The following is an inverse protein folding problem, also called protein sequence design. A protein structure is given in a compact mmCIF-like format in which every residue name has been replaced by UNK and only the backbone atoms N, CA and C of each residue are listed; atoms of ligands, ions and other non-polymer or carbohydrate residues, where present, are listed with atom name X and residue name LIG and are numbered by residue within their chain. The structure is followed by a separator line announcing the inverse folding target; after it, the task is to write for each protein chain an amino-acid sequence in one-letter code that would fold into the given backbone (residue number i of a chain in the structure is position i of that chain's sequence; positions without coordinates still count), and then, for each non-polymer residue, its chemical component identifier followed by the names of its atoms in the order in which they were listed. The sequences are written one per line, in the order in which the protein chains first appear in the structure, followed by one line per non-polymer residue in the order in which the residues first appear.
data_IF_120161310488
#
_entry.id   IF_120161310488
#
_cell.length_a   1.000
_cell.length_b   1.000
_cell.length_c   1.000
_cell.angle_alpha   90.00
_cell.angle_beta   90.00
_cell.angle_gamma   90.00
#
_symmetry.space_group_name_H-M   'P 1'
#
loop_
_entity.id
_entity.type
_entity.pdbx_description
1 polymer ?
#
# COMPACT_ATOMS: atom_id res chain seq x y z
N UNK A 1 24.69 7.95 3.96
CA UNK A 1 24.34 7.06 3.56
C UNK A 1 23.49 7.79 2.42
N UNK A 2 23.62 7.07 1.34
CA UNK A 2 22.78 7.57 -0.07
C UNK A 2 21.42 7.56 -0.21
N UNK A 3 20.36 8.10 -0.32
CA UNK A 3 18.62 7.92 -0.10
C UNK A 3 18.61 6.60 -1.48
N UNK A 4 17.90 5.61 -0.38
CA UNK A 4 17.37 4.45 -1.47
C UNK A 4 16.55 5.20 -2.74
N UNK A 5 17.25 4.54 -4.11
CA UNK A 5 16.06 5.04 -5.03
C UNK A 5 15.06 3.96 -5.62
N UNK A 6 13.91 4.48 -5.04
CA UNK A 6 12.78 3.54 -5.06
C UNK A 6 12.24 3.45 -6.65
N UNK A 7 11.68 2.31 -7.38
CA UNK A 7 10.43 2.16 -8.44
C UNK A 7 9.19 2.91 -7.85
N UNK A 8 8.42 3.87 -8.87
CA UNK A 8 7.54 4.29 -8.31
C UNK A 8 6.62 4.12 -9.12
N UNK A 9 5.56 2.71 -8.96
CA UNK A 9 4.27 2.27 -9.19
C UNK A 9 3.32 2.86 -9.80
N UNK A 10 3.21 3.96 -10.07
CA UNK A 10 1.68 4.37 -10.33
C UNK A 10 0.58 4.17 -11.39
N UNK A 11 -0.56 3.89 -10.25
CA UNK A 11 -1.54 2.97 -11.17
C UNK A 11 -3.18 4.06 -10.42
N UNK A 12 -2.33 5.18 -10.56
CA UNK A 12 -3.71 6.50 -9.93
C UNK A 12 -4.14 7.00 -11.20
N UNK A 13 -3.92 6.61 -12.24
CA UNK A 13 -4.75 7.18 -13.96
C UNK A 13 -4.51 8.86 -14.00
N UNK A 14 -2.96 9.03 -13.55
CA UNK A 14 -2.77 10.53 -13.67
C UNK A 14 -2.93 11.32 -12.92
N UNK A 15 -3.46 10.77 -11.05
CA UNK A 15 -4.00 11.98 -10.35
C UNK A 15 -2.58 12.30 -9.84
N UNK A 16 -2.34 13.66 -10.09
CA UNK A 16 -0.79 14.28 -8.99
C UNK A 16 -0.88 14.83 -7.58
N UNK A 17 -1.77 13.94 -7.29
CA UNK A 17 -2.30 14.47 -5.75
C UNK A 17 -1.70 12.51 -5.13
N UNK A 18 -1.29 11.79 -5.71
CA UNK A 18 -0.98 10.84 -5.37
C UNK A 18 0.26 10.71 -5.18
N UNK A 19 1.22 10.86 -6.48
CA UNK A 19 2.69 11.11 -6.09
C UNK A 19 3.22 12.01 -5.45
N UNK A 20 2.32 12.92 -4.79
CA UNK A 20 2.97 14.32 -4.02
C UNK A 20 2.62 13.86 -2.96
N UNK A 21 1.58 12.48 -2.37
CA UNK A 21 1.54 12.22 -0.90
C UNK A 21 2.23 11.12 -0.73
N UNK A 22 2.76 10.19 -1.54
CA UNK A 22 3.81 9.36 -1.76
C UNK A 22 5.05 10.01 -1.33
N UNK A 23 5.71 11.13 -2.17
CA UNK A 23 7.14 11.94 -1.95
C UNK A 23 6.78 12.50 -0.52
N UNK A 24 5.54 13.38 0.23
CA UNK A 24 6.02 13.83 1.39
C UNK A 24 6.35 12.63 2.65
N UNK A 25 6.26 11.16 2.20
CA UNK A 25 6.01 10.51 3.26
C UNK A 25 7.54 9.47 2.89
N UNK A 26 7.95 9.27 1.89
CA UNK A 26 8.79 8.62 1.60
C UNK A 26 10.26 9.21 1.40
N UNK A 27 11.09 9.11 2.53
CA UNK A 27 12.67 9.63 2.62
C UNK A 27 13.23 8.72 1.56
N UNK A 28 12.94 8.45 0.04
CA UNK A 28 14.01 7.93 -0.39
C UNK A 28 13.53 8.89 -2.10
N UNK A 29 14.35 8.57 -2.82
CA UNK A 29 14.07 9.66 -4.55
C UNK A 29 13.60 8.17 -5.60
N UNK A 30 12.71 9.15 -5.62
CA UNK A 30 11.26 7.79 -6.11
C UNK A 30 11.55 8.42 -7.67
N UNK A 31 11.28 6.96 -8.42
CA UNK A 31 11.66 7.22 -9.95
C UNK A 31 10.16 6.95 -10.39
N UNK A 32 9.37 7.50 -10.70
CA UNK A 32 7.83 7.38 -11.34
C UNK A 32 7.70 6.86 -12.76
N UNK A 33 6.60 5.90 -12.71
CA UNK A 33 6.12 5.41 -13.83
C UNK A 33 4.90 4.69 -13.91
N UNK A 34 4.08 5.50 -14.52
CA UNK A 34 2.71 5.56 -14.78
C UNK A 34 2.35 4.37 -15.35
N UNK A 35 1.55 3.81 -14.78
CA UNK A 35 1.71 1.88 -15.62
C UNK A 35 0.40 1.22 -15.93
N UNK A 36 -0.16 2.42 -15.88
CA UNK A 36 -1.71 2.50 -16.64
C UNK A 36 -2.06 2.96 -17.70
N UNK A 37 -0.70 3.82 -18.23
CA UNK A 37 -0.41 3.79 -19.78
C UNK A 37 0.20 2.96 -20.15
N UNK A 38 1.43 1.88 -18.96
CA UNK A 38 1.73 0.64 -19.76
C UNK A 38 3.22 1.46 -19.40
N UNK A 39 3.80 1.88 -19.17
CA UNK A 39 5.02 2.35 -18.86
C UNK A 39 5.58 1.92 -17.24
N UNK A 40 6.27 0.64 -17.61
CA UNK A 40 6.99 -0.39 -16.39
C UNK A 40 8.98 -0.07 -16.75
N UNK A 41 9.25 -0.07 -15.26
CA UNK A 41 10.88 -0.10 -15.83
C UNK A 41 11.02 -1.53 -16.37
N UNK A 42 12.02 -1.20 -17.16
CA UNK A 42 12.18 -1.94 -18.08
C UNK A 42 13.75 -3.01 -17.32
N UNK A 43 14.27 -2.38 -16.49
CA UNK A 43 15.03 -3.51 -15.49
C UNK A 43 14.76 -3.33 -14.15
N UNK A 44 15.65 -3.96 -12.97
CA UNK A 44 15.22 -4.42 -12.01
C UNK A 44 16.12 -3.47 -11.31
N UNK A 45 17.23 -2.39 -11.18
CA UNK A 45 17.88 -1.87 -11.06
C UNK A 45 17.39 -0.65 -9.64
N UNK A 46 16.79 -1.03 -8.93
CA UNK A 46 16.41 -0.03 -7.54
C UNK A 46 16.41 -0.61 -6.28
N UNK A 47 16.73 0.15 -5.61
CA UNK A 47 16.61 -0.25 -4.19
C UNK A 47 15.69 -0.82 -3.93
N UNK A 48 14.44 -0.53 -4.35
CA UNK A 48 12.83 -1.36 -3.80
C UNK A 48 11.92 -0.26 -4.54
N UNK A 49 10.35 -1.04 -4.28
CA UNK A 49 9.39 -0.58 -5.47
C UNK A 49 8.18 -0.29 -4.44
N UNK A 50 7.71 0.34 -5.13
CA UNK A 50 6.24 1.10 -4.20
C UNK A 50 5.20 0.91 -5.29
N UNK A 51 3.81 0.73 -5.12
CA UNK A 51 2.88 0.66 -5.65
C UNK A 51 1.85 0.97 -5.17
N UNK A 52 1.32 2.10 -6.09
CA UNK A 52 -0.17 2.58 -5.16
C UNK A 52 -1.46 2.23 -5.41
N UNK A 53 -2.43 3.27 -5.17
CA UNK A 53 -3.70 2.78 -5.29
C UNK A 53 -4.26 3.23 -6.65
N UNK A 54 -5.36 2.25 -6.73
CA UNK A 54 -5.61 2.95 -8.04
C UNK A 54 -7.67 2.64 -8.19
N UNK A 55 -7.99 3.69 -8.92
CA UNK A 55 -10.07 3.30 -8.85
C UNK A 55 -10.01 1.83 -9.77
N UNK A 56 -9.28 1.28 -10.42
CA UNK A 56 -8.96 -0.24 -10.77
C UNK A 56 -9.51 -1.31 -9.65
N UNK A 57 -10.03 -2.65 -10.24
CA UNK A 57 -9.77 -3.60 -9.54
C UNK A 57 -8.75 -4.68 -10.21
N UNK A 58 -8.22 -5.30 -9.40
CA UNK A 58 -6.70 -5.95 -10.05
C UNK A 58 -7.56 -7.68 -10.92
N UNK A 59 -8.54 -7.73 -10.87
CA UNK A 59 -9.28 -8.73 -11.45
C UNK A 59 -9.46 -8.07 -12.93
N UNK A 60 -9.89 -6.91 -13.25
CA UNK A 60 -10.50 -6.54 -14.17
C UNK A 60 -9.34 -7.11 -15.29
N UNK A 61 -9.63 -7.26 -16.55
CA UNK A 61 -8.97 -7.87 -18.13
C UNK A 61 -8.67 -6.68 -18.96
N UNK A 62 -7.65 -5.85 -17.59
CA UNK A 62 -6.91 -5.27 -18.52
C UNK A 62 -5.06 -4.99 -18.92
N UNK A 63 -4.44 -5.42 -19.99
CA UNK A 63 -3.46 -5.55 -20.04
C UNK A 63 -2.52 -5.19 -19.38
N UNK A 64 -2.68 -3.50 -18.88
CA UNK A 64 -1.58 -3.02 -18.02
C UNK A 64 -0.89 -3.76 -16.66
N UNK A 65 -3.39 -4.26 -16.16
CA UNK A 65 -2.95 -4.80 -14.95
C UNK A 65 -2.16 -6.52 -14.88
N UNK A 66 -2.55 -6.72 -16.00
CA UNK A 66 -1.75 -8.28 -16.25
C UNK A 66 0.01 -7.88 -16.05
N UNK A 67 0.07 -7.00 -17.01
CA UNK A 67 2.01 -6.45 -16.64
C UNK A 67 2.10 -6.44 -15.82
N UNK A 68 1.49 -5.50 -15.32
CA UNK A 68 1.66 -5.25 -13.64
C UNK A 68 2.23 -6.39 -12.57
N UNK A 69 1.06 -6.82 -12.58
CA UNK A 69 1.59 -8.33 -11.72
C UNK A 69 2.34 -8.97 -11.80
N UNK A 70 3.02 -9.28 -13.51
CA UNK A 70 3.39 -10.16 -13.87
C UNK A 70 5.06 -9.79 -13.17
N UNK A 71 5.19 -8.55 -13.57
CA UNK A 71 6.44 -7.02 -13.16
C UNK A 71 6.49 -7.47 -11.93
N UNK A 72 5.48 -7.08 -10.83
CA UNK A 72 5.75 -7.54 -9.55
C UNK A 72 5.89 -8.74 -8.88
N UNK A 73 5.41 -9.55 -9.53
CA UNK A 73 6.26 -11.34 -9.56
C UNK A 73 7.77 -11.44 -9.62
N UNK A 74 8.10 -10.76 -10.77
CA UNK A 74 9.40 -11.19 -11.53
C UNK A 74 10.29 -10.20 -10.79
N UNK A 75 9.70 -9.08 -9.58
CA UNK A 75 10.58 -8.47 -9.07
C UNK A 75 10.74 -8.77 -7.55
N UNK A 76 9.45 -9.52 -6.96
CA UNK A 76 9.84 -10.21 -6.02
C UNK A 76 11.11 -11.52 -5.85
N UNK A 77 10.83 -12.87 -7.01
CA UNK A 77 12.26 -13.51 -7.13
C UNK A 77 13.37 -12.94 -7.11
N UNK A 78 13.26 -11.74 -7.53
CA UNK A 78 14.50 -10.96 -7.50
C UNK A 78 14.85 -10.25 -6.05
N UNK A 79 14.06 -10.48 -5.21
CA UNK A 79 14.14 -10.28 -3.84
C UNK A 79 14.31 -8.65 -3.42
N UNK A 80 13.60 -7.99 -4.73
CA UNK A 80 13.17 -6.46 -4.24
C UNK A 80 12.28 -6.19 -3.14
N UNK A 81 12.56 -5.23 -1.66
CA UNK A 81 11.22 -4.82 -1.45
C UNK A 81 10.70 -4.45 -1.79
N UNK A 82 9.30 -4.70 -1.32
CA UNK A 82 7.83 -4.63 -2.27
C UNK A 82 7.20 -3.61 -1.36
N UNK A 83 6.28 -2.70 -1.55
CA UNK A 83 5.28 -2.01 -0.69
C UNK A 83 4.16 -1.38 -1.39
N UNK A 84 3.08 -2.55 -1.55
CA UNK A 84 1.83 -2.19 -2.39
C UNK A 84 0.66 -1.74 -1.03
N UNK A 85 0.17 -0.60 -1.50
CA UNK A 85 -0.58 0.34 -0.71
C UNK A 85 -2.29 0.57 -1.47
N UNK A 86 -2.91 0.08 -0.99
CA UNK A 86 -4.35 -0.43 -1.46
C UNK A 86 -4.57 -1.06 -2.87
N UNK A 87 -4.95 -0.55 -3.56
CA UNK A 87 -4.92 -1.30 -5.20
C UNK A 87 -3.37 -2.47 -5.24
N UNK A 88 -1.86 -1.76 -4.91
CA UNK A 88 -0.70 -2.37 -4.63
C UNK A 88 -0.90 -3.22 -3.96
N UNK A 89 -1.72 -3.46 -2.84
CA UNK A 89 -1.47 -4.54 -1.63
C UNK A 89 -2.12 -5.68 -2.94
N UNK A 90 -3.43 -5.30 -3.30
CA UNK A 90 -4.06 -6.67 -4.07
C UNK A 90 -3.28 -7.17 -5.29
N UNK A 91 -2.46 -5.97 -5.76
CA UNK A 91 -1.20 -6.47 -7.01
C UNK A 91 -0.20 -7.73 -6.09
N UNK A 92 0.39 -6.66 -4.86
CA UNK A 92 1.15 -8.27 -4.35
C UNK A 92 0.79 -9.41 -4.08
N UNK A 93 -0.65 -9.26 -3.69
CA UNK A 93 -1.29 -10.82 -3.12
C UNK A 93 -1.56 -11.10 -4.55
N UNK A 94 -1.80 -10.69 -5.61
CA UNK A 94 -1.86 -11.91 -6.70
C UNK A 94 -0.89 -12.32 -7.73
N UNK A 95 0.41 -11.07 -7.52
CA UNK A 95 1.92 -11.52 -7.81
C UNK A 95 2.54 -13.00 -7.04
N UNK A 96 2.00 -13.00 -5.63
CA UNK A 96 2.31 -14.03 -5.01
C UNK A 96 1.32 -15.12 -5.05
N UNK A 97 0.32 -14.98 -5.76
CA UNK A 97 0.14 -15.84 -5.61
C UNK A 97 -1.40 -16.24 -4.70
N UNK A 98 -1.83 -15.00 -4.02
CA UNK A 98 -3.27 -14.89 -3.36
C UNK A 98 -4.31 -14.32 -4.01
N UNK A 99 -5.50 -14.19 -3.53
CA UNK A 99 -6.51 -14.19 -4.34
C UNK A 99 -7.09 -12.87 -3.89
N UNK A 100 -7.61 -11.92 -4.64
CA UNK A 100 -8.72 -10.65 -4.67
C UNK A 100 -9.88 -10.49 -5.21
N UNK A 101 -11.11 -10.49 -4.63
CA UNK A 101 -12.49 -10.57 -4.73
C UNK A 101 -13.72 -9.47 -4.53
N UNK A 102 -14.03 -9.07 -4.82
CA UNK A 102 -15.27 -8.17 -4.14
C UNK A 102 -15.70 -8.28 -3.22
N UNK A 103 -15.86 -7.07 -2.53
CA UNK A 103 -16.20 -7.61 -0.69
C UNK A 103 -17.76 -7.53 -1.12
N UNK A 104 -18.88 -7.02 -2.25
CA UNK A 104 -20.04 -6.86 -1.84
C UNK A 104 -20.44 -6.00 -0.93
N UNK A 105 -19.65 -4.75 -0.22
CA UNK A 105 -19.90 -4.02 0.34
C UNK A 105 -18.58 -3.07 -0.06
N UNK A 106 -18.60 -1.48 0.63
CA UNK A 106 -17.60 -0.89 0.64
C UNK A 106 -16.54 -0.25 1.79
N UNK A 107 -15.64 -0.21 2.35
CA UNK A 107 -14.86 0.42 3.75
C UNK A 107 -14.15 1.77 3.26
N UNK A 108 -14.97 2.73 3.84
CA UNK A 108 -14.61 4.30 3.36
C UNK A 108 -14.56 5.12 4.62
N UNK A 109 -13.44 5.85 4.89
CA UNK A 109 -13.60 6.53 6.27
C UNK A 109 -11.99 6.64 7.32
N UNK A 110 -12.26 6.89 8.15
CA UNK A 110 -11.48 6.95 9.48
C UNK A 110 -11.81 5.36 10.35
N UNK A 111 -10.92 4.55 10.19
CA UNK A 111 -11.51 3.11 10.62
C UNK A 111 -10.40 2.38 11.84
N UNK A 112 -10.43 1.85 12.63
CA UNK A 112 -9.63 0.76 13.62
C UNK A 112 -9.71 0.11 13.01
N UNK A 113 -7.96 -0.53 13.04
CA UNK A 113 -7.26 -1.69 12.52
C UNK A 113 -6.67 -2.63 13.47
N UNK A 114 -6.75 -3.57 14.01
CA UNK A 114 -6.16 -4.42 15.05
C UNK A 114 -4.57 -5.06 14.06
N UNK A 115 -3.76 -5.08 14.65
CA UNK A 115 -2.67 -5.79 14.90
C UNK A 115 -2.80 -7.29 15.19
N UNK A 116 -2.62 -8.27 14.77
CA UNK A 116 -2.43 -9.69 14.93
C UNK A 116 -1.23 -10.51 15.49
N UNK A 117 -0.27 -9.52 15.42
CA UNK A 117 0.91 -10.55 16.11
C UNK A 117 1.56 -8.86 17.19
N UNK A 118 2.65 -9.43 17.87
CA UNK A 118 3.49 -8.37 18.83
C UNK A 118 4.16 -7.26 18.09
N UNK A 119 4.61 -6.67 18.43
CA UNK A 119 6.07 -5.80 17.77
C UNK A 119 7.18 -6.55 17.46
N UNK A 120 7.38 -6.49 16.17
CA UNK A 120 8.69 -6.73 15.52
C UNK A 120 9.41 -5.61 14.88
N UNK A 121 10.76 -5.84 15.26
CA UNK A 121 11.49 -4.59 15.11
C UNK A 121 11.42 -4.64 13.38
N UNK A 122 11.54 -5.67 12.66
CA UNK A 122 11.82 -5.92 11.16
C UNK A 122 10.63 -5.68 10.37
N UNK A 123 9.35 -5.28 10.87
CA UNK A 123 7.86 -5.30 10.10
C UNK A 123 7.42 -4.17 10.30
N UNK A 124 6.87 -3.24 8.73
CA UNK A 124 6.40 -1.84 8.58
C UNK A 124 5.58 -1.44 9.53
N UNK A 125 4.76 -2.80 10.60
CA UNK A 125 4.05 -1.67 11.46
C UNK A 125 4.85 -1.52 12.65
N UNK A 126 6.36 -1.83 13.09
CA UNK A 126 7.38 -1.43 14.01
C UNK A 126 7.03 -0.20 14.45
N UNK A 127 6.42 0.00 15.73
CA UNK A 127 6.81 0.64 16.70
C UNK A 127 5.02 1.49 16.66
N UNK A 128 3.87 1.25 15.97
CA UNK A 128 2.59 1.58 15.52
C UNK A 128 1.60 0.43 16.79
N UNK A 129 0.65 1.10 17.01
CA UNK A 129 0.18 0.81 18.44
C UNK A 129 -0.54 -1.01 17.90
N UNK A 130 -1.15 -1.48 18.89
CA UNK A 130 -1.58 -2.80 18.49
C UNK A 130 -3.30 -2.46 17.90
N UNK A 131 -3.73 -1.63 18.26
CA UNK A 131 -4.82 -0.65 17.97
C UNK A 131 -4.43 0.31 17.36
N UNK A 132 -4.47 0.76 15.52
CA UNK A 132 -4.31 1.94 15.46
C UNK A 132 -5.57 2.66 14.54
N UNK A 133 -5.96 3.51 14.30
CA UNK A 133 -6.56 4.53 13.25
C UNK A 133 -5.87 4.68 11.68
N UNK A 134 -6.73 4.28 10.90
CA UNK A 134 -6.48 4.37 9.39
C UNK A 134 -7.62 5.00 8.55
N UNK A 135 -7.49 5.57 7.53
CA UNK A 135 -8.28 5.90 6.41
C UNK A 135 -8.38 4.61 5.18
N UNK A 136 -9.12 4.37 5.17
CA UNK A 136 -9.96 2.99 4.45
C UNK A 136 -10.71 3.83 2.87
N UNK A 137 -10.55 3.35 2.09
CA UNK A 137 -11.07 3.73 0.93
C UNK A 137 -10.77 2.24 -0.57
N UNK A 138 -11.93 1.33 -0.50
CA UNK A 138 -11.83 0.09 -0.79
C UNK A 138 -13.30 -0.59 -0.67
N UNK A 139 -13.60 -1.13 -1.73
CA UNK A 139 -14.77 -2.14 -2.29
C UNK A 139 -14.26 -3.76 -2.80
N UNK A 140 -12.75 -3.75 -2.85
CA UNK A 140 -11.98 -5.54 -3.06
C UNK A 140 -11.38 -5.44 -1.43
N UNK A 141 -11.03 -7.00 -1.40
CA UNK A 141 -9.92 -7.26 -0.33
C UNK A 141 -9.16 -8.43 -0.87
N UNK A 142 -8.46 -8.76 -0.38
CA UNK A 142 -7.62 -9.99 -0.33
C UNK A 142 -8.89 -10.87 0.85
N UNK A 143 -9.11 -11.48 0.01
CA UNK A 143 -9.64 -12.98 0.24
C UNK A 143 -8.74 -14.41 0.89
N UNK A 144 -7.91 -14.41 0.30
CA UNK A 144 -7.09 -15.29 0.45
C UNK A 144 -5.41 -15.00 0.41
N UNK A 145 -4.21 -14.87 1.42
CA UNK A 145 -3.01 -14.28 1.75
C UNK A 145 -2.75 -15.97 0.57
N UNK A 146 -1.08 -14.80 -0.25
CA UNK A 146 -0.71 -15.49 -0.73
C UNK A 146 0.01 -16.87 0.02
N UNK A 147 0.40 -17.75 -0.63
CA UNK A 147 1.21 -19.26 0.25
C UNK A 147 2.16 -18.54 0.63
N UNK A 148 2.04 -18.81 2.44
CA UNK A 148 3.25 -18.58 3.15
C UNK A 148 3.50 -16.98 3.63
N UNK A 149 2.50 -16.25 3.63
CA UNK A 149 2.20 -14.86 4.07
C UNK A 149 1.82 -14.82 5.70
N UNK A 150 2.79 -14.10 6.34
CA UNK A 150 2.04 -13.56 7.23
C UNK A 150 1.17 -12.53 7.38
N UNK A 151 0.10 -12.66 8.01
CA UNK A 151 -1.04 -11.47 8.66
C UNK A 151 0.10 -10.82 9.19
N UNK A 152 -0.37 -9.32 9.48
CA UNK A 152 0.11 -8.22 10.30
C UNK A 152 -0.84 -7.56 10.86
N UNK A 153 -1.83 -7.31 10.04
CA UNK A 153 -3.47 -6.40 10.43
C UNK A 153 -4.64 -6.63 9.99
N UNK A 154 -5.43 -6.86 10.64
CA UNK A 154 -7.02 -6.79 10.38
C UNK A 154 -8.17 -6.12 10.78
N UNK A 155 -9.40 -5.82 10.35
CA UNK A 155 -10.28 -5.47 10.97
C UNK A 155 -11.57 -6.46 10.38
N UNK A 156 -12.66 -5.83 10.61
CA UNK A 156 -13.73 -6.46 10.25
C UNK A 156 -14.18 -6.71 8.90
N UNK A 157 -13.90 -5.97 8.03
CA UNK A 157 -13.37 -6.56 6.25
C UNK A 157 -12.42 -7.24 5.76
N UNK A 158 -11.52 -7.41 6.41
CA UNK A 158 -10.25 -8.43 6.13
C UNK A 158 -8.76 -8.32 6.70
N UNK A 159 -8.44 -8.70 5.41
CA UNK A 159 -6.26 -8.44 5.43
C UNK A 159 -6.06 -6.87 5.78
N UNK A 160 -5.60 -6.73 6.59
CA UNK A 160 -5.20 -4.65 5.92
C UNK A 160 -3.75 -4.81 5.91
N UNK A 161 -3.27 -5.72 6.57
CA UNK A 161 -1.50 -5.88 6.08
C UNK A 161 -1.08 -7.22 6.05
N UNK A 162 -0.20 -7.65 5.19
CA UNK A 162 0.39 -9.04 4.97
C UNK A 162 2.28 -8.70 4.74
N UNK A 163 3.10 -9.30 4.99
CA UNK A 163 4.27 -9.62 4.66
C UNK A 163 4.42 -11.12 3.64
N UNK A 164 5.30 -11.08 3.12
CA UNK A 164 5.84 -12.73 2.30
C UNK A 164 7.14 -12.11 1.35
N UNK A 165 8.37 -12.92 2.52
CA UNK A 165 9.52 -12.32 2.29
C UNK A 165 9.91 -10.79 2.48
N UNK A 166 10.07 -10.27 1.21
CA UNK A 166 10.56 -9.01 1.44
C UNK A 166 9.40 -7.96 0.88
N UNK A 167 8.28 -8.81 0.63
CA UNK A 167 6.69 -7.76 -0.05
C UNK A 167 6.18 -7.63 1.11
N UNK A 168 5.73 -6.35 1.27
CA UNK A 168 4.46 -5.68 2.07
C UNK A 168 3.39 -5.54 1.59
N UNK A 169 2.14 -6.17 1.98
CA UNK A 169 1.06 -4.93 1.02
C UNK A 169 0.26 -4.37 2.61
N UNK A 170 -0.44 -3.00 2.12
CA UNK A 170 -1.31 -2.52 2.99
C UNK A 170 -2.69 -2.09 2.53
N UNK A 171 -3.68 -2.55 3.16
CA UNK A 171 -4.85 -2.10 2.32
C UNK A 171 -5.49 -0.40 2.31
N UNK A 172 -4.73 -0.12 3.94
CA UNK A 172 -5.32 1.36 3.91
C UNK A 172 -4.54 2.55 3.35
N UNK A 173 -4.93 3.54 3.57
CA UNK A 173 -3.90 5.05 2.81
C UNK A 173 -3.44 5.62 4.00
N UNK A 174 -2.40 5.68 4.28
CA UNK A 174 -1.50 6.23 5.43
C UNK A 174 -0.97 7.46 4.58
N UNK A 175 -1.39 6.98 3.24
CA UNK A 175 -0.60 8.52 2.48
C UNK A 175 -1.15 9.73 2.74
N UNK A 176 -2.46 9.41 2.59
CA UNK A 176 -3.65 11.03 2.73
C UNK A 176 -3.21 12.09 3.41
N UNK A 177 -3.36 13.32 3.24
CA UNK A 177 -4.24 14.15 4.01
C UNK A 177 -5.51 14.25 4.21
N UNK A 178 -6.07 15.05 4.95
CA UNK A 178 -7.19 15.89 5.38
C UNK A 178 -7.76 15.82 3.60
N UNK A 179 -7.28 16.98 2.85
CA UNK A 179 -8.00 17.52 2.17
C UNK A 179 -7.89 15.86 0.79
N UNK A 180 -7.15 15.28 0.61
CA UNK A 180 -7.42 14.06 -0.40
C UNK A 180 -8.55 13.15 0.50
N UNK A 181 -8.31 13.01 1.89
CA UNK A 181 -9.69 12.33 2.56
C UNK A 181 -10.75 12.94 1.93
N UNK A 182 -11.10 14.06 2.30
CA UNK A 182 -11.86 14.72 1.63
C UNK A 182 -12.83 14.55 0.41
N UNK A 183 -11.66 14.50 -0.68
CA UNK A 183 -11.80 14.70 -1.59
C UNK A 183 -12.26 13.39 -2.31
N UNK A 184 -11.86 12.16 -1.87
CA UNK A 184 -11.87 11.28 -2.57
C UNK A 184 -13.01 10.71 -1.61
N UNK A 185 -13.73 10.76 -0.30
CA UNK A 185 -15.02 10.52 -0.02
C UNK A 185 -16.08 11.27 -0.96
N UNK A 186 -16.05 11.98 -1.22
CA UNK A 186 -16.84 13.10 -2.46
C UNK A 186 -17.08 12.24 -3.32
N UNK A 187 -15.76 11.77 -4.22
CA UNK A 187 -16.18 11.20 -5.17
C UNK A 187 -16.67 9.33 -5.22
N UNK A 188 -16.97 9.54 -3.91
CA UNK A 188 -17.80 8.18 -3.45
C UNK A 188 -19.18 7.96 -3.48
N UNK A 189 -20.27 8.81 -4.95
CA UNK A 189 -21.65 9.41 -4.47
C UNK A 189 -22.45 8.07 -5.02
N UNK A 190 -21.78 7.07 -5.41
CA UNK A 190 -22.81 5.75 -5.20
C UNK A 190 -23.42 5.19 -3.67
N UNK A 191 -22.25 6.04 -2.46
CA UNK A 191 -22.82 5.46 -1.37
C UNK A 191 -24.09 6.17 -1.21
N UNK A 192 -24.82 5.92 0.11
CA UNK A 192 -26.14 6.67 0.94
C UNK A 192 -25.71 7.62 1.10
N UNK A 193 -26.67 9.04 0.95
CA UNK A 193 -25.95 10.48 1.45
C UNK A 193 -25.71 10.34 3.27
N UNK A 194 -26.51 9.46 3.93
CA UNK A 194 -25.97 9.42 5.03
C UNK A 194 -24.81 8.71 5.59
N UNK A 195 -24.58 7.66 4.99
CA UNK A 195 -22.93 7.15 5.14
C UNK A 195 -21.78 7.96 4.73
N UNK A 196 -21.70 8.54 3.73
CA UNK A 196 -21.02 9.75 2.62
C UNK A 196 -21.21 11.36 3.94
N UNK A 197 -22.23 11.71 4.77
CA UNK A 197 -21.99 13.05 5.61
C UNK A 197 -21.59 12.33 6.37
N UNK A 198 -21.37 11.09 7.22
CA UNK A 198 -20.72 10.72 8.31
C UNK A 198 -18.98 10.27 8.08
N UNK A 199 -18.92 10.15 7.11
CA UNK A 199 -17.08 9.97 6.55
C UNK A 199 -17.12 11.42 6.72
N UNK A 200 -17.81 12.09 6.29
CA UNK A 200 -17.10 13.88 5.65
C UNK A 200 -16.95 14.48 7.33
N UNK A 201 -18.07 14.28 8.38
CA UNK A 201 -17.99 14.68 9.35
C UNK A 201 -16.86 14.03 10.56
N UNK A 202 -16.51 12.95 10.24
CA UNK A 202 -15.51 12.52 10.96
C UNK A 202 -13.89 12.30 9.85
N UNK A 203 -13.75 13.08 9.11
CA UNK A 203 -12.88 14.11 8.98
C UNK A 203 -12.04 15.36 9.87
N UNK A 204 -11.85 15.13 10.75
CA UNK A 204 -11.64 15.51 11.85
C UNK A 204 -10.18 16.05 12.04
N UNK A 205 -9.37 17.10 12.51
CA UNK A 205 -7.98 17.04 12.96
C UNK A 205 -7.53 15.98 13.87
N UNK A 206 -8.60 15.58 14.81
CA UNK A 206 -8.19 14.48 15.97
C UNK A 206 -8.22 13.55 15.05
N UNK A 207 -8.76 12.73 14.04
CA UNK A 207 -8.78 11.46 13.54
C UNK A 207 -7.37 11.41 12.64
N UNK A 208 -7.45 12.71 11.97
CA UNK A 208 -6.36 12.86 11.45
C UNK A 208 -5.03 12.54 11.85
N UNK A 209 -4.61 13.32 12.69
CA UNK A 209 -3.91 13.19 14.07
C UNK A 209 -3.30 11.94 14.34
N UNK A 210 -4.67 11.08 14.67
CA UNK A 210 -4.61 9.72 15.18
C UNK A 210 -4.27 8.71 13.94
N UNK A 211 -4.56 8.90 12.90
CA UNK A 211 -4.45 8.18 11.79
C UNK A 211 -2.79 8.31 11.04
N UNK A 212 -2.32 9.96 11.67
CA UNK A 212 -1.07 9.99 11.20
C UNK A 212 0.42 8.93 11.79
N UNK A 213 0.06 8.50 13.15
CA UNK A 213 1.24 7.14 13.55
C UNK A 213 0.98 6.14 12.69
N UNK A 214 0.09 5.87 11.50
CA UNK A 214 -0.19 4.70 10.74
C UNK A 214 1.30 5.37 9.16
N UNK A 215 1.21 6.44 9.71
CA UNK A 215 2.67 7.10 8.37
C UNK A 215 4.20 6.40 8.74
N UNK A 216 4.14 5.84 9.77
CA UNK A 216 6.00 5.53 10.36
C UNK A 216 5.65 4.30 9.78
N UNK A 217 5.31 3.56 9.10
CA UNK A 217 5.25 2.21 7.79
C UNK A 217 6.23 2.41 7.01
N UNK A 218 6.21 4.18 6.48
CA UNK A 218 7.00 4.47 5.06
C UNK A 218 8.49 4.94 5.67
N UNK A 219 8.61 5.03 6.96
CA UNK A 219 10.08 5.41 7.76
C UNK A 219 10.56 3.98 7.89
N UNK A 220 10.17 3.20 7.87
CA UNK A 220 9.88 2.22 8.76
C UNK A 220 10.61 0.72 7.59
N UNK A 221 9.49 0.79 6.30
CA UNK A 221 9.94 0.39 5.05
C UNK A 221 11.34 0.98 4.01
N UNK A 222 11.60 2.44 4.29
CA UNK A 222 12.59 2.73 3.79
C UNK A 222 14.33 2.55 4.49
N UNK A 223 13.53 2.19 6.06
CA UNK A 223 14.80 1.75 7.01
C UNK A 223 15.10 0.33 6.75
N UNK A 224 13.86 -0.57 6.15
CA UNK A 224 14.02 -2.16 5.25
C UNK A 224 15.08 -2.28 4.50
N UNK A 225 14.65 -1.48 3.51
CA UNK A 225 15.19 -1.49 1.95
C UNK A 225 16.65 -1.29 2.18
N UNK A 226 16.99 -0.37 3.13
CA UNK A 226 18.65 0.24 3.45
C UNK A 226 19.21 -1.05 3.83
N UNK A 227 18.41 -2.11 4.67
CA UNK A 227 19.33 -2.88 5.41
C UNK A 227 19.04 -3.87 4.57
N UNK A 228 18.22 -4.54 3.77
CA UNK A 228 18.13 -5.56 2.68
C UNK A 228 19.86 -5.31 2.06
N UNK A 229 19.62 -4.13 1.36
CA UNK A 229 20.76 -3.84 0.37
C UNK A 229 22.07 -4.09 0.77
N UNK A 230 22.30 -3.62 2.51
CA UNK A 230 23.51 -3.64 2.87
C UNK A 230 23.99 -5.28 3.29
N UNK A 231 23.16 -5.82 3.23
CA UNK A 231 23.11 -7.47 3.68
C UNK A 231 23.42 -8.28 2.38
N UNK A 232 22.69 -7.56 1.17
CA UNK A 232 22.77 -7.97 0.17
C UNK A 232 24.68 -7.97 -0.57
N UNK A 233 24.98 -6.83 -0.50
CA UNK A 233 26.13 -6.61 -0.40
C UNK A 233 27.66 -7.14 0.28
N UNK A 234 26.92 -7.68 1.65
CA UNK A 234 28.09 -8.17 2.70
C UNK A 234 28.05 -10.03 2.47
N UNK A 235 26.65 -10.45 1.58
CA UNK A 235 26.83 -11.59 0.94
C UNK A 235 27.86 -12.18 -0.14
N UNK A 236 27.85 -11.08 -0.96
CA UNK A 236 28.20 -10.95 -2.34
C UNK A 236 30.30 -11.02 -2.37
N UNK A 237 30.72 -10.75 -0.90
CA UNK A 237 32.05 -10.56 -0.60
C UNK A 237 32.69 -10.92 -0.64
#
# INVERSE_FOLDING_TARGET
MTRPRLAFLDASHGDSSTFRNFRRELDADLVEFDVTDGRLPDHFDYDGVVITGSSSSVYWDEAWIRNLVSWVADADERGLPLLGVCFGHQVVAAALGGTVEDMGEFELGYNEVERTRADDEDDILAGIGERFTVFTSHGDRVTELPPGAELLAQNEFGVHAFRRSHAFGVQFHPEYDTDTAEAIARQKDFLPDERLRSVIDGITPENYAAACEAKRLFDNFVTYVNRTNAGSVESAA
#
